data_IF_231741279299
#
_entry.id   IF_231741279299
#
_cell.length_a   1.000
_cell.length_b   1.000
_cell.length_c   1.000
_cell.angle_alpha   90.00
_cell.angle_beta   90.00
_cell.angle_gamma   90.00
#
_symmetry.space_group_name_H-M   'P 1'
#
loop_
_entity.id
_entity.type
_entity.pdbx_description
1 polymer ?
#
# COMPACT_ATOMS: atom_id res chain seq x y z
N UNK A 1 -2.73 -20.35 -2.03
CA UNK A 1 -2.86 -18.98 -1.97
C UNK A 1 -4.01 -18.36 -1.56
N UNK A 2 -4.03 -17.52 -0.80
CA UNK A 2 -4.98 -17.24 0.33
C UNK A 2 -5.66 -16.33 -1.01
N UNK A 3 -7.27 -16.04 -0.86
CA UNK A 3 -7.98 -15.75 -1.63
C UNK A 3 -8.15 -14.09 -1.51
N UNK A 4 -8.02 -13.68 -2.95
CA UNK A 4 -7.64 -12.08 -2.89
C UNK A 4 -8.80 -11.21 -2.05
N UNK A 5 -8.34 -9.98 -1.11
CA UNK A 5 -9.16 -9.28 -0.78
C UNK A 5 -10.17 -8.80 -1.75
N UNK A 6 -11.38 -8.74 -1.14
CA UNK A 6 -12.67 -7.91 -1.61
C UNK A 6 -11.97 -6.51 -1.49
N UNK A 7 -12.98 -5.72 -2.12
CA UNK A 7 -12.35 -3.85 -1.90
C UNK A 7 -13.35 -3.83 -0.51
N UNK A 8 -14.31 -4.39 -0.21
CA UNK A 8 -15.20 -3.89 0.75
C UNK A 8 -14.05 -4.59 2.01
N UNK A 9 -13.80 -5.84 1.77
CA UNK A 9 -12.77 -6.45 3.00
C UNK A 9 -11.51 -6.23 3.07
N UNK A 10 -10.64 -5.23 1.71
CA UNK A 10 -10.01 -4.27 2.47
C UNK A 10 -10.05 -2.75 2.74
N UNK A 11 -11.17 -2.35 2.64
CA UNK A 11 -11.77 -1.67 3.42
C UNK A 11 -12.21 -1.72 4.82
N UNK A 12 -12.73 -2.52 5.26
CA UNK A 12 -12.97 -2.70 6.62
C UNK A 12 -11.40 -3.02 7.39
N UNK A 13 -10.26 -3.63 7.06
CA UNK A 13 -9.60 -4.51 7.57
C UNK A 13 -8.45 -2.41 7.57
N UNK A 14 -8.40 -2.03 6.71
CA UNK A 14 -7.71 -0.69 7.01
C UNK A 14 -8.53 0.40 8.07
N UNK A 15 -9.87 0.11 8.36
CA UNK A 15 -10.74 0.89 9.31
C UNK A 15 -10.22 0.10 10.64
N UNK A 16 -10.21 -0.83 10.63
CA UNK A 16 -9.44 -1.98 11.38
C UNK A 16 -8.17 -1.57 12.26
N UNK A 17 -6.67 -1.24 11.48
CA UNK A 17 -6.17 -0.65 11.84
C UNK A 17 -5.75 0.95 12.02
N UNK A 18 -6.83 1.43 11.26
CA UNK A 18 -6.90 3.06 12.36
C UNK A 18 -7.50 3.00 13.42
N UNK A 19 -8.15 2.07 13.46
CA UNK A 19 -8.86 2.29 15.46
C UNK A 19 -8.04 1.35 16.27
N UNK A 20 -7.01 1.10 15.47
CA UNK A 20 -5.59 0.07 16.52
C UNK A 20 -6.34 -0.82 16.84
N UNK A 21 -7.38 -1.90 16.43
CA UNK A 21 -7.98 -2.92 16.78
C UNK A 21 -7.09 -4.00 16.72
N UNK A 22 -5.85 -4.11 16.91
CA UNK A 22 -5.44 -5.12 16.62
C UNK A 22 -4.60 -5.48 17.62
N UNK A 23 -3.55 -6.93 18.21
CA UNK A 23 -3.24 -7.42 19.15
C UNK A 23 -2.00 -7.27 19.28
N UNK A 24 -1.38 -7.26 18.64
CA UNK A 24 0.33 -6.67 18.67
C UNK A 24 0.91 -6.07 16.90
N UNK A 25 2.32 -5.93 17.48
CA UNK A 25 3.17 -5.55 15.94
C UNK A 25 3.05 -6.30 14.90
N UNK A 26 3.21 -7.63 15.35
CA UNK A 26 3.18 -8.77 13.98
C UNK A 26 1.87 -9.19 13.76
N UNK A 27 0.84 -8.71 14.11
CA UNK A 27 -0.53 -8.62 13.89
C UNK A 27 -0.61 -7.63 12.43
N UNK A 28 -0.18 -6.19 13.48
CA UNK A 28 -0.84 -5.33 12.42
C UNK A 28 0.64 -5.37 10.72
N UNK A 29 1.70 -6.10 11.10
CA UNK A 29 2.77 -6.37 10.01
C UNK A 29 1.95 -7.20 9.06
N UNK A 30 1.52 -8.02 9.24
CA UNK A 30 0.89 -9.24 8.45
C UNK A 30 -0.79 -8.65 7.79
N UNK A 31 -1.44 -7.81 8.52
CA UNK A 31 -2.27 -7.01 7.78
C UNK A 31 -1.60 -5.98 6.41
N UNK A 32 -0.45 -5.43 7.37
CA UNK A 32 -0.46 -4.36 6.22
C UNK A 32 -0.06 -5.13 4.83
N UNK A 33 1.10 -6.11 4.76
CA UNK A 33 1.61 -6.97 3.96
C UNK A 33 0.74 -7.66 3.02
N UNK A 34 -0.17 -8.10 3.84
CA UNK A 34 -1.69 -8.38 3.67
C UNK A 34 -2.36 -7.62 2.05
N UNK A 35 -2.39 -5.90 2.47
CA UNK A 35 -2.99 -4.61 1.82
C UNK A 35 -2.36 -4.42 0.64
N UNK A 36 -0.43 -4.72 0.77
CA UNK A 36 0.33 -4.02 -0.22
C UNK A 36 0.32 -5.61 -1.32
N UNK A 37 0.17 -6.20 -0.88
CA UNK A 37 -0.10 -7.61 -1.75
C UNK A 37 -1.11 -7.52 -2.57
N UNK A 38 -2.61 -7.22 -1.98
CA UNK A 38 -3.64 -7.87 -2.78
C UNK A 38 -4.17 -6.14 -3.33
N UNK A 39 -3.50 -5.24 -3.08
CA UNK A 39 -3.56 -3.41 -3.84
C UNK A 39 -2.84 -3.38 -5.03
N UNK A 40 -1.61 -3.86 -4.83
CA UNK A 40 -0.61 -3.47 -5.45
C UNK A 40 0.64 -2.13 -4.68
N UNK A 41 0.29 -1.65 -3.98
CA UNK A 41 0.60 -0.85 -3.58
C UNK A 41 2.08 -0.52 -2.64
N UNK A 42 2.83 -0.59 -2.79
CA UNK A 42 4.04 -0.68 -1.94
C UNK A 42 4.20 0.54 -0.77
N UNK A 43 4.57 0.05 0.60
CA UNK A 43 4.82 1.17 1.62
C UNK A 43 2.76 2.14 2.10
N UNK A 44 1.73 0.64 2.47
CA UNK A 44 0.45 1.06 2.30
C UNK A 44 0.66 1.58 3.89
N UNK A 45 1.50 1.69 4.84
CA UNK A 45 1.36 1.51 6.32
C UNK A 45 1.50 3.35 5.96
N UNK A 46 2.58 4.04 4.80
CA UNK A 46 2.83 5.11 4.71
C UNK A 46 1.64 6.61 4.43
N UNK A 47 0.51 5.69 3.65
CA UNK A 47 -0.82 6.46 2.99
C UNK A 47 -1.64 6.14 4.46
N UNK A 48 -1.38 5.45 5.54
CA UNK A 48 -2.68 5.04 6.36
C UNK A 48 -2.04 5.97 7.85
N UNK A 49 -0.05 6.36 7.68
CA UNK A 49 0.16 6.72 9.29
C UNK A 49 0.81 8.28 8.97
N UNK A 50 1.18 8.88 7.77
CA UNK A 50 2.03 9.76 7.41
C UNK A 50 1.51 10.51 6.75
N UNK A 51 -0.13 10.31 5.73
CA UNK A 51 -0.60 10.92 5.32
C UNK A 51 -1.38 12.17 5.82
N UNK A 52 -1.10 13.53 5.40
CA UNK A 52 -2.02 14.75 5.87
C UNK A 52 -2.50 15.61 5.24
N UNK A 53 -4.01 15.77 4.88
CA UNK A 53 -4.84 15.14 5.71
C UNK A 53 -5.16 13.80 5.62
N UNK A 54 -5.91 13.37 7.53
CA UNK A 54 -6.15 12.00 7.41
C UNK A 54 -6.91 11.43 6.08
N UNK A 55 -6.82 10.15 5.34
CA UNK A 55 -7.71 9.94 4.42
C UNK A 55 -8.53 8.48 5.27
N UNK A 56 -9.74 8.64 5.20
CA UNK A 56 -10.76 7.52 5.00
C UNK A 56 -9.92 6.12 4.41
N UNK A 57 -11.05 5.34 5.39
CA UNK A 57 -10.43 4.08 4.94
C UNK A 57 -10.85 3.59 3.32
N UNK A 58 -11.94 4.46 2.83
CA UNK A 58 -12.10 4.39 1.65
C UNK A 58 -11.45 4.67 0.42
N UNK A 59 -10.92 6.01 0.90
CA UNK A 59 -9.88 6.70 0.09
C UNK A 59 -8.68 6.06 0.23
N UNK A 60 -8.26 5.75 1.35
CA UNK A 60 -7.53 4.51 1.42
C UNK A 60 -6.88 3.42 0.45
N UNK A 61 -8.23 2.31 -0.18
CA UNK A 61 -8.17 1.61 -0.94
C UNK A 61 -8.00 2.60 -1.86
N UNK A 62 -8.78 3.08 -2.77
CA UNK A 62 -8.97 3.62 -3.59
C UNK A 62 -7.83 4.47 -4.32
N UNK A 63 -7.05 5.09 -3.38
CA UNK A 63 -5.72 5.57 -3.78
C UNK A 63 -4.72 4.35 -3.73
N UNK A 64 -4.87 3.23 -3.01
CA UNK A 64 -3.86 2.36 -3.40
C UNK A 64 -4.09 1.38 -4.87
N UNK A 65 -5.03 1.35 -4.61
CA UNK A 65 -5.89 0.21 -5.96
C UNK A 65 -5.63 1.39 -6.97
N UNK A 66 -5.58 2.45 -7.12
CA UNK A 66 -5.54 2.89 -8.81
C UNK A 66 -4.21 3.19 -8.47
N UNK A 67 -2.62 2.75 -8.06
CA UNK A 67 -1.31 2.94 -7.48
C UNK A 67 -1.36 2.25 -8.95
N UNK A 68 -0.26 2.69 -10.04
CA UNK A 68 -0.02 2.22 -11.03
C UNK A 68 1.52 2.20 -10.62
N UNK A 69 2.52 1.28 -10.72
CA UNK A 69 4.12 1.52 -10.48
C UNK A 69 4.52 1.68 -11.60
N UNK A 70 5.02 2.97 -11.67
CA UNK A 70 6.19 3.15 -12.93
C UNK A 70 7.53 2.29 -12.96
N UNK A 71 7.11 1.56 -14.50
CA UNK A 71 7.78 0.62 -14.84
C UNK A 71 9.35 1.51 -14.81
N UNK A 72 9.69 1.72 -14.30
CA UNK A 72 11.93 1.98 -13.83
C UNK A 72 12.24 1.18 -15.51
N UNK A 73 12.58 2.14 -15.97
CA UNK A 73 13.32 1.15 -17.42
C UNK A 73 14.75 1.46 -16.88
N UNK A 74 15.34 0.29 -16.56
CA UNK A 74 16.82 0.33 -16.43
C UNK A 74 17.85 0.49 -17.68
N UNK A 75 17.73 1.97 -18.14
CA UNK A 75 18.87 2.23 -19.22
C UNK A 75 19.89 2.03 -18.09
N UNK A 76 21.21 1.65 -18.53
CA UNK A 76 22.52 1.43 -18.21
C UNK A 76 23.16 3.05 -18.54
N UNK A 77 23.62 3.17 -17.56
CA UNK A 77 24.16 4.57 -17.62
C UNK A 77 25.48 4.84 -18.81
N UNK A 78 25.43 4.51 -19.63
CA UNK A 78 26.44 4.12 -20.89
C UNK A 78 26.42 5.78 -21.81
N UNK A 79 27.34 6.08 -21.26
CA UNK A 79 28.61 6.75 -22.42
C UNK A 79 27.81 7.73 -22.71
N UNK A 80 28.07 8.99 -22.01
CA UNK A 80 27.92 10.23 -22.68
C UNK A 80 29.46 10.51 -23.67
N UNK A 81 29.36 10.56 -24.92
CA UNK A 81 30.78 10.61 -25.52
C UNK A 81 31.20 12.48 -24.98
N UNK A 82 31.66 12.36 -24.06
CA UNK A 82 32.71 14.20 -24.13
C UNK A 82 33.18 14.68 -25.34
N UNK A 83 32.73 15.59 -25.73
CA UNK A 83 33.18 16.13 -27.17
C UNK A 83 34.16 17.14 -26.88
#
# INVERSE_FOLDING_TARGET
MPAKLTRNEAIQLVERIMRLDYADDAELSDWLDRLERDLGYPDISDLIFTVAPELTPVEVVDRASAHRPIALRSVPWTEQPIA
#
